data_IF_393847132082
#
_entry.id   IF_393847132082
#
_cell.length_a   1.000
_cell.length_b   1.000
_cell.length_c   1.000
_cell.angle_alpha   90.00
_cell.angle_beta   90.00
_cell.angle_gamma   90.00
#
_symmetry.space_group_name_H-M   'P 1'
#
loop_
_entity.id
_entity.type
_entity.pdbx_description
1 polymer ?
#
# COMPACT_ATOMS: atom_id res chain seq x y z
N UNK A 1 -37.64 22.83 40.56
CA UNK A 1 -38.55 21.70 40.95
C UNK A 1 -39.21 21.29 41.67
N UNK A 2 -38.40 20.95 42.76
CA UNK A 2 -38.52 20.26 44.30
C UNK A 2 -38.95 21.39 45.40
N UNK A 3 -39.08 22.53 45.41
CA UNK A 3 -39.73 23.77 45.64
C UNK A 3 -40.88 24.20 45.61
N UNK A 4 -41.67 23.16 44.63
CA UNK A 4 -43.28 23.47 44.00
C UNK A 4 -43.73 22.23 44.42
N UNK A 5 -43.10 20.78 44.06
CA UNK A 5 -43.87 19.60 44.57
C UNK A 5 -42.98 18.46 44.08
N UNK A 6 -42.73 17.84 45.33
CA UNK A 6 -41.82 16.74 45.57
C UNK A 6 -42.12 15.05 44.56
N UNK A 7 -43.38 15.20 44.89
CA UNK A 7 -43.90 14.22 44.36
C UNK A 7 -43.90 13.99 42.27
N UNK A 8 -44.25 15.22 41.99
CA UNK A 8 -44.06 15.43 40.72
C UNK A 8 -42.89 15.23 40.32
N UNK A 9 -41.65 15.92 40.77
CA UNK A 9 -40.01 16.12 40.69
C UNK A 9 -39.44 14.55 40.52
N UNK A 10 -40.01 13.99 41.56
CA UNK A 10 -39.29 12.41 41.72
C UNK A 10 -40.12 11.50 40.24
N UNK A 11 -40.72 11.69 40.38
CA UNK A 11 -41.71 11.47 38.65
C UNK A 11 -41.26 11.56 37.69
N UNK A 12 -40.64 12.93 37.66
CA UNK A 12 -40.23 13.11 35.74
C UNK A 12 -38.43 12.65 36.33
N UNK A 13 -37.97 12.66 37.61
CA UNK A 13 -36.58 11.93 37.72
C UNK A 13 -36.85 10.49 37.23
N UNK A 14 -37.90 9.96 37.63
CA UNK A 14 -37.93 7.99 37.25
C UNK A 14 -37.85 8.08 35.64
N UNK A 15 -38.73 8.94 35.20
CA UNK A 15 -38.72 8.22 34.02
C UNK A 15 -37.59 9.30 32.79
N UNK A 16 -37.19 10.07 33.16
CA UNK A 16 -35.81 10.31 32.42
C UNK A 16 -34.93 9.65 32.07
N UNK A 17 -34.61 8.25 32.56
CA UNK A 17 -33.69 7.37 32.24
C UNK A 17 -34.45 6.69 31.01
N UNK A 18 -35.65 6.57 31.22
CA UNK A 18 -36.24 6.19 29.68
C UNK A 18 -35.91 6.57 28.50
N UNK A 19 -35.61 7.95 28.26
CA UNK A 19 -35.13 8.62 27.15
C UNK A 19 -33.87 8.07 26.66
N UNK A 20 -32.81 7.32 27.33
CA UNK A 20 -31.24 7.50 27.29
C UNK A 20 -31.63 5.69 26.85
N UNK A 21 -32.81 5.19 27.55
CA UNK A 21 -32.84 3.51 27.03
C UNK A 21 -33.45 3.60 25.22
N UNK A 22 -34.44 4.46 25.14
CA UNK A 22 -34.41 5.16 23.39
C UNK A 22 -33.61 5.15 22.73
N UNK A 23 -32.89 6.55 23.66
CA UNK A 23 -31.38 6.44 22.44
C UNK A 23 -30.67 5.46 22.44
N UNK A 24 -30.19 4.94 23.47
CA UNK A 24 -29.25 3.42 23.37
C UNK A 24 -29.36 2.18 22.57
N UNK A 25 -30.75 2.19 22.22
CA UNK A 25 -31.33 1.34 21.34
C UNK A 25 -31.18 1.52 19.71
N UNK A 26 -32.00 3.13 19.64
CA UNK A 26 -31.68 3.07 18.63
C UNK A 26 -29.83 3.36 18.15
N UNK A 27 -29.34 3.77 18.68
CA UNK A 27 -27.93 4.37 18.29
C UNK A 27 -27.43 3.47 18.13
N UNK A 28 -27.57 2.61 19.29
CA UNK A 28 -26.19 0.87 18.74
C UNK A 28 -26.89 0.00 17.05
N UNK A 29 -28.92 0.47 17.05
CA UNK A 29 -28.92 -0.03 15.51
C UNK A 29 -28.59 0.84 14.47
N UNK A 30 -28.32 2.24 14.52
CA UNK A 30 -27.47 3.11 13.48
C UNK A 30 -26.54 2.40 13.27
N UNK A 31 -25.61 2.33 14.44
CA UNK A 31 -24.24 2.05 14.35
C UNK A 31 -23.90 0.86 13.58
N UNK A 32 -24.87 -0.08 13.86
CA UNK A 32 -24.26 -1.34 12.80
C UNK A 32 -24.89 -1.15 11.61
N UNK A 33 -26.21 -0.57 11.35
CA UNK A 33 -26.05 -0.11 9.79
C UNK A 33 -25.08 0.68 8.91
N UNK A 34 -24.78 1.73 9.67
CA UNK A 34 -23.12 2.46 9.54
C UNK A 34 -22.17 1.84 8.99
N UNK A 35 -21.81 0.64 10.05
CA UNK A 35 -20.42 -0.23 9.72
C UNK A 35 -20.57 -1.21 8.55
N UNK A 36 -21.65 -1.52 8.44
CA UNK A 36 -22.07 -2.41 7.12
C UNK A 36 -22.24 -1.58 6.22
N UNK A 37 -22.62 -0.74 6.05
CA UNK A 37 -22.59 0.72 4.80
C UNK A 37 -21.62 0.74 4.19
N UNK A 38 -20.10 1.18 5.29
CA UNK A 38 -19.13 1.10 4.87
C UNK A 38 -18.51 0.34 4.48
N UNK A 39 -18.53 -0.81 4.76
CA UNK A 39 -17.82 -2.60 4.75
C UNK A 39 -18.29 -2.94 2.90
N UNK A 40 -19.54 -2.46 3.04
CA UNK A 40 -19.88 -2.88 1.33
C UNK A 40 -19.70 -1.53 0.81
N UNK A 41 -19.43 -0.66 0.94
CA UNK A 41 -19.22 0.90 0.11
C UNK A 41 -17.15 0.28 -0.26
N UNK A 42 -16.97 -0.10 0.65
CA UNK A 42 -15.50 -0.79 0.41
C UNK A 42 -15.67 -1.70 -0.59
N UNK A 43 -16.15 -2.17 -0.39
CA UNK A 43 -16.97 -3.85 -1.56
C UNK A 43 -16.83 -3.55 -2.72
N UNK A 44 -17.74 -2.13 -3.20
CA UNK A 44 -18.42 -1.50 -4.09
C UNK A 44 -16.74 -0.63 -5.15
N UNK A 45 -16.17 -0.12 -4.24
CA UNK A 45 -14.73 0.99 -4.33
C UNK A 45 -14.24 -0.26 -5.21
N UNK A 46 -13.92 -0.74 -4.60
CA UNK A 46 -12.45 -2.30 -4.74
C UNK A 46 -13.41 -2.56 -5.98
N UNK A 47 -14.53 -3.27 -6.62
CA UNK A 47 -15.28 -3.88 -8.12
C UNK A 47 -14.73 -2.39 -8.48
N UNK A 48 -15.53 -1.46 -8.45
CA UNK A 48 -15.13 -0.06 -9.67
C UNK A 48 -13.85 0.03 -10.44
N UNK A 49 -12.81 0.06 -9.04
CA UNK A 49 -10.93 -0.08 -9.12
C UNK A 49 -10.62 -1.29 -10.34
N UNK A 50 -11.15 -2.18 -9.86
CA UNK A 50 -10.63 -3.31 -10.63
C UNK A 50 -11.16 -3.77 -11.85
N UNK A 51 -12.80 -2.92 -12.25
CA UNK A 51 -13.03 -2.75 -13.83
C UNK A 51 -12.77 -1.73 -14.34
N UNK A 52 -12.34 -0.86 -13.95
CA UNK A 52 -12.33 0.39 -14.58
C UNK A 52 -10.92 0.52 -15.03
N UNK A 53 -10.29 0.15 -13.89
CA UNK A 53 -8.15 -0.12 -14.20
C UNK A 53 -7.82 -1.08 -15.21
N UNK A 54 -8.87 -2.25 -15.25
CA UNK A 54 -8.78 -3.50 -16.79
C UNK A 54 -9.80 -3.36 -17.93
N UNK A 55 -10.38 -2.20 -17.29
CA UNK A 55 -11.29 -1.82 -18.35
C UNK A 55 -10.88 -2.26 -20.31
N UNK A 56 -9.79 -2.44 -20.63
CA UNK A 56 -9.29 -3.57 -22.20
C UNK A 56 -9.44 -4.40 -21.87
N UNK A 57 -9.34 -5.34 -20.55
CA UNK A 57 -9.89 -6.55 -20.80
C UNK A 57 -11.12 -7.19 -20.38
N UNK A 58 -11.68 -6.07 -19.58
CA UNK A 58 -13.21 -6.36 -19.44
C UNK A 58 -14.22 -5.92 -21.14
N UNK A 59 -13.47 -5.56 -22.08
CA UNK A 59 -14.33 -5.27 -23.26
C UNK A 59 -13.72 -5.89 -24.27
N UNK A 60 -12.51 -6.80 -24.37
CA UNK A 60 -12.13 -8.14 -25.02
C UNK A 60 -12.44 -8.90 -24.69
N UNK A 61 -13.08 -9.18 -23.16
CA UNK A 61 -13.69 -10.93 -23.22
C UNK A 61 -15.24 -9.94 -23.30
N UNK A 62 -16.19 -9.50 -23.35
CA UNK A 62 -17.32 -9.27 -23.31
C UNK A 62 -18.06 -9.02 -22.09
N UNK A 63 -17.29 -9.02 -20.99
CA UNK A 63 -17.72 -8.69 -19.54
C UNK A 63 -18.18 -7.92 -18.87
N UNK A 64 -18.85 -7.17 -19.65
CA UNK A 64 -19.38 -5.81 -19.37
C UNK A 64 -20.61 -6.02 -18.45
N UNK A 65 -21.53 -7.10 -19.08
CA UNK A 65 -22.81 -7.30 -18.71
C UNK A 65 -22.78 -8.16 -17.03
N UNK A 66 -21.71 -8.79 -17.22
CA UNK A 66 -21.22 -9.56 -15.72
C UNK A 66 -20.77 -8.67 -14.94
N UNK A 67 -20.12 -7.71 -15.50
CA UNK A 67 -19.93 -6.56 -14.63
C UNK A 67 -20.73 -5.59 -13.53
N UNK A 68 -21.42 -5.45 -14.84
CA UNK A 68 -23.11 -4.55 -14.24
C UNK A 68 -23.60 -4.95 -13.01
N UNK A 69 -24.30 -6.30 -13.51
CA UNK A 69 -24.47 -7.70 -12.76
C UNK A 69 -24.54 -7.06 -11.42
N UNK A 70 -23.05 -7.84 -11.33
CA UNK A 70 -22.33 -7.63 -9.76
C UNK A 70 -22.33 -6.44 -9.12
N UNK A 71 -22.11 -5.32 -9.96
CA UNK A 71 -22.03 -3.67 -9.38
C UNK A 71 -23.84 -3.64 -8.83
N UNK A 72 -24.57 -3.81 -9.56
CA UNK A 72 -26.10 -3.70 -9.73
C UNK A 72 -26.35 -4.32 -8.08
N UNK A 73 -25.59 -5.56 -7.66
CA UNK A 73 -25.79 -6.84 -6.72
C UNK A 73 -25.64 -5.93 -5.16
N UNK A 74 -24.14 -5.51 -5.35
CA UNK A 74 -23.33 -4.73 -4.38
C UNK A 74 -24.53 -3.39 -4.20
N UNK A 75 -24.31 -2.52 -5.23
CA UNK A 75 -25.24 -1.38 -4.98
C UNK A 75 -26.78 -1.60 -4.48
N UNK A 76 -27.14 -2.35 -4.34
CA UNK A 76 -28.87 -3.06 -4.06
C UNK A 76 -28.44 -3.17 -2.54
N UNK A 77 -27.57 -3.60 -2.26
CA UNK A 77 -27.11 -4.12 -0.82
C UNK A 77 -26.27 -2.80 0.05
N UNK A 78 -25.36 -1.74 -0.56
CA UNK A 78 -25.46 -1.01 0.10
C UNK A 78 -26.63 0.35 0.01
N UNK A 79 -27.11 0.00 -1.28
CA UNK A 79 -29.16 1.08 -0.75
C UNK A 79 -29.55 0.68 0.04
N UNK A 80 -29.98 -0.53 0.73
CA UNK A 80 -30.47 -1.46 1.77
C UNK A 80 -29.70 -0.98 2.90
N UNK A 81 -28.61 -0.60 3.47
CA UNK A 81 -27.77 -0.41 4.73
C UNK A 81 -27.61 1.12 4.52
N UNK A 82 -27.84 1.88 3.68
CA UNK A 82 -27.70 3.29 3.23
C UNK A 82 -28.97 3.46 4.16
N UNK A 83 -30.00 3.20 3.35
CA UNK A 83 -31.39 3.40 3.70
C UNK A 83 -31.92 3.36 5.27
N UNK A 84 -31.27 1.91 5.83
CA UNK A 84 -31.41 1.55 7.37
C UNK A 84 -30.73 2.44 8.28
N UNK A 85 -29.61 2.90 8.28
CA UNK A 85 -28.77 3.50 8.45
C UNK A 85 -29.39 5.28 9.02
N UNK A 86 -29.69 5.78 7.53
CA UNK A 86 -30.37 6.66 7.92
C UNK A 86 -31.56 7.11 8.12
N UNK A 87 -32.54 6.04 7.95
CA UNK A 87 -33.71 5.59 9.09
C UNK A 87 -33.15 5.82 10.32
N UNK A 88 -32.73 5.10 10.86
CA UNK A 88 -32.30 4.96 12.68
C UNK A 88 -31.84 5.78 13.18
N UNK A 89 -30.76 6.85 12.32
CA UNK A 89 -30.29 7.91 12.90
C UNK A 89 -31.46 9.22 12.66
N UNK A 90 -31.84 9.06 11.91
CA UNK A 90 -33.35 10.00 11.86
C UNK A 90 -34.66 9.80 13.09
N UNK A 91 -34.37 8.52 13.14
CA UNK A 91 -35.31 8.44 14.63
C UNK A 91 -34.94 8.99 15.72
N UNK A 92 -33.73 9.70 16.05
CA UNK A 92 -33.56 9.42 17.54
C UNK A 92 -33.74 10.52 17.65
N UNK A 93 -34.10 12.05 17.00
CA UNK A 93 -34.37 13.40 17.57
C UNK A 93 -35.94 13.20 17.83
N UNK A 94 -36.84 12.69 17.01
CA UNK A 94 -38.44 11.98 17.36
C UNK A 94 -38.33 11.84 18.05
N UNK A 95 -37.56 10.51 18.49
CA UNK A 95 -38.11 9.34 19.50
C UNK A 95 -37.94 9.99 21.09
N UNK A 96 -36.52 10.84 20.86
CA UNK A 96 -36.60 11.45 22.73
C UNK A 96 -37.50 12.45 22.44
N UNK A 97 -37.93 13.78 21.62
CA UNK A 97 -38.94 14.40 21.94
C UNK A 97 -40.30 13.61 22.13
N UNK A 98 -40.73 13.07 21.60
CA UNK A 98 -42.01 11.51 22.01
C UNK A 98 -41.71 10.99 23.64
N UNK A 99 -40.74 10.31 23.88
CA UNK A 99 -40.42 9.86 25.64
C UNK A 99 -40.99 11.71 26.22
N UNK A 100 -40.17 12.92 25.60
CA UNK A 100 -39.95 13.73 26.32
C UNK A 100 -41.78 14.29 26.49
N UNK A 101 -42.75 14.30 25.42
CA UNK A 101 -43.88 14.40 25.12
C UNK A 101 -44.47 13.62 26.35
N UNK A 102 -44.45 12.58 26.90
CA UNK A 102 -45.09 11.75 27.63
C UNK A 102 -44.69 11.81 28.76
N UNK A 103 -43.23 12.61 29.05
CA UNK A 103 -43.16 13.14 30.88
C UNK A 103 -43.60 14.32 30.65
N UNK A 104 -44.08 15.28 29.55
CA UNK A 104 -44.71 16.34 29.95
C UNK A 104 -46.31 16.38 29.88
N UNK A 105 -46.75 15.24 29.47
CA UNK A 105 -48.32 14.54 29.93
C UNK A 105 -48.42 14.08 31.34
N UNK A 106 -47.49 13.47 31.51
CA UNK A 106 -47.62 12.79 32.80
C UNK A 106 -47.42 14.27 33.56
N UNK A 107 -46.78 14.93 33.72
CA UNK A 107 -46.68 16.27 34.46
C UNK A 107 -47.89 17.10 34.37
N UNK A 108 -48.40 17.47 33.51
CA UNK A 108 -49.92 17.76 33.58
C UNK A 108 -51.18 17.37 33.87
N UNK A 109 -51.02 16.02 33.91
CA UNK A 109 -52.23 15.36 34.49
C UNK A 109 -52.11 15.19 35.84
N UNK A 110 -50.79 14.75 36.17
CA UNK A 110 -50.46 14.68 37.82
C UNK A 110 -50.89 15.76 38.41
N UNK A 111 -50.08 17.07 38.46
CA UNK A 111 -50.70 18.79 38.15
C UNK A 111 -52.34 18.80 37.99
N UNK A 112 -53.03 18.44 37.52
CA UNK A 112 -54.37 18.57 36.97
C UNK A 112 -55.42 17.65 37.88
N UNK A 113 -54.73 16.55 38.71
CA UNK A 113 -55.43 15.95 39.52
C UNK A 113 -54.89 16.66 41.27
N UNK A 114 -53.87 17.24 41.13
CA UNK A 114 -53.43 17.96 42.55
C UNK A 114 -54.10 19.67 43.01
N UNK A 115 -54.27 19.94 41.66
CA UNK A 115 -55.16 21.32 41.88
C UNK A 115 -56.42 21.50 42.61
N UNK A 116 -56.82 20.43 42.08
CA UNK A 116 -58.71 20.34 43.25
C UNK A 116 -58.48 19.69 44.73
N UNK A 117 -56.87 19.27 44.82
CA UNK A 117 -57.10 19.23 46.18
C UNK A 117 -56.03 19.91 47.34
N UNK A 118 -56.14 21.20 46.47
CA UNK A 118 -55.87 22.74 47.16
C UNK A 118 -54.04 22.51 47.42
N UNK A 119 -53.40 21.47 47.39
CA UNK A 119 -51.80 21.03 46.74
C UNK A 119 -50.67 21.49 45.95
N UNK A 120 -51.63 21.87 45.11
CA UNK A 120 -50.79 22.99 43.89
C UNK A 120 -51.82 24.01 43.12
N UNK A 121 -51.46 24.89 42.85
CA UNK A 121 -52.20 26.36 42.23
C UNK A 121 -51.71 26.12 40.45
N UNK A 122 -52.27 26.68 39.63
CA UNK A 122 -52.70 26.96 38.00
C UNK A 122 -51.63 26.90 37.48
N UNK A 123 -50.84 28.57 38.27
CA UNK A 123 -49.78 29.08 38.08
C UNK A 123 -48.20 28.15 38.74
N UNK A 124 -48.43 27.45 39.06
CA UNK A 124 -47.30 26.31 40.18
C UNK A 124 -47.72 25.23 39.17
N UNK A 125 -48.53 25.06 38.33
CA UNK A 125 -48.28 23.95 37.13
C UNK A 125 -47.56 24.34 35.88
N UNK A 126 -47.78 25.07 36.14
CA UNK A 126 -46.91 26.47 34.72
C UNK A 126 -45.94 26.17 35.03
N UNK A 127 -45.66 26.58 35.89
CA UNK A 127 -43.86 26.46 36.28
C UNK A 127 -43.14 25.34 36.27
N UNK A 128 -44.02 24.58 36.60
CA UNK A 128 -43.32 23.39 36.74
C UNK A 128 -43.14 22.28 35.72
N UNK A 129 -44.35 22.77 34.04
CA UNK A 129 -44.27 22.31 32.84
C UNK A 129 -43.02 23.18 32.58
N UNK A 130 -43.09 24.02 32.82
CA UNK A 130 -41.39 24.91 31.87
C UNK A 130 -40.27 24.37 32.52
N UNK A 131 -40.18 24.01 34.11
CA UNK A 131 -38.82 23.47 34.26
C UNK A 131 -38.49 22.07 33.68
N UNK A 132 -39.92 21.26 34.09
CA UNK A 132 -39.59 19.66 32.92
C UNK A 132 -38.85 20.09 32.17
N UNK A 133 -39.50 20.72 30.86
CA UNK A 133 -39.47 21.31 29.47
C UNK A 133 -37.58 21.93 29.84
N UNK A 134 -37.40 22.52 30.57
CA UNK A 134 -36.06 22.83 30.67
C UNK A 134 -35.43 21.94 31.12
N UNK A 135 -35.58 21.13 31.85
CA UNK A 135 -34.66 19.71 32.23
C UNK A 135 -33.97 18.75 31.61
N UNK A 136 -35.08 18.82 30.46
CA UNK A 136 -34.75 17.47 29.58
C UNK A 136 -34.34 18.18 28.34
N UNK A 137 -33.82 19.20 28.11
CA UNK A 137 -32.97 19.97 27.34
C UNK A 137 -31.28 19.24 27.17
N UNK A 138 -31.23 19.23 28.28
CA UNK A 138 -29.62 18.86 28.12
C UNK A 138 -29.61 17.21 28.05
N UNK A 139 -30.42 16.63 28.27
CA UNK A 139 -30.51 15.23 27.77
C UNK A 139 -30.73 15.09 26.89
N UNK A 140 -31.15 15.52 25.95
CA UNK A 140 -31.17 15.29 24.64
C UNK A 140 -30.06 15.95 23.96
N UNK A 141 -29.68 16.96 24.04
CA UNK A 141 -27.99 17.31 23.80
C UNK A 141 -26.92 16.53 23.88
N UNK A 142 -26.90 15.83 25.24
CA UNK A 142 -25.66 14.80 25.44
C UNK A 142 -26.42 13.62 24.39
N UNK A 143 -27.51 13.10 24.15
CA UNK A 143 -28.09 12.00 23.49
C UNK A 143 -27.22 12.15 22.14
N UNK A 144 -27.86 13.36 21.47
CA UNK A 144 -27.10 13.65 19.95
C UNK A 144 -25.54 13.55 19.96
N UNK A 145 -24.52 13.80 21.01
CA UNK A 145 -23.51 14.17 21.27
C UNK A 145 -22.88 12.40 21.42
N UNK A 146 -23.32 11.65 22.19
CA UNK A 146 -23.67 10.61 22.33
C UNK A 146 -23.01 9.93 20.93
N UNK A 147 -24.26 9.78 20.48
CA UNK A 147 -24.19 9.25 18.56
C UNK A 147 -23.38 9.82 18.15
N UNK A 148 -22.44 11.19 17.95
CA UNK A 148 -21.61 11.66 16.98
C UNK A 148 -20.67 11.45 17.52
N UNK A 149 -20.12 11.46 18.86
CA UNK A 149 -18.81 10.35 19.57
C UNK A 149 -18.52 9.21 19.84
N UNK A 150 -19.53 8.08 19.48
CA UNK A 150 -19.78 6.81 18.81
C UNK A 150 -19.16 6.38 17.39
N UNK A 151 -19.88 7.57 16.49
CA UNK A 151 -18.89 7.53 14.83
C UNK A 151 -17.57 8.05 15.12
N UNK A 152 -17.42 8.81 15.76
CA UNK A 152 -15.51 9.95 16.05
C UNK A 152 -14.95 8.42 16.03
N UNK A 153 -15.50 7.74 17.34
CA UNK A 153 -14.64 6.76 18.27
C UNK A 153 -14.53 5.71 17.27
N UNK A 154 -15.19 5.04 16.17
CA UNK A 154 -15.58 3.91 15.24
C UNK A 154 -14.28 4.38 14.10
N UNK A 155 -14.33 6.03 13.64
CA UNK A 155 -13.34 6.25 12.82
C UNK A 155 -11.85 6.46 13.25
N UNK A 156 -11.55 6.71 14.70
CA UNK A 156 -10.56 6.81 15.40
C UNK A 156 -9.98 5.24 15.73
N UNK A 157 -10.77 4.29 15.96
CA UNK A 157 -10.23 2.58 15.93
C UNK A 157 -9.58 2.60 15.22
N UNK A 158 -10.12 2.96 13.61
CA UNK A 158 -9.17 2.82 12.49
C UNK A 158 -7.86 3.64 12.03
N UNK A 159 -7.67 4.57 13.00
CA UNK A 159 -6.61 4.95 12.82
C UNK A 159 -5.97 4.54 13.41
N UNK A 160 -6.00 3.97 15.37
CA UNK A 160 -5.22 3.34 15.79
C UNK A 160 -5.06 2.32 15.55
N UNK A 161 -5.74 1.24 15.04
CA UNK A 161 -5.29 0.31 14.07
C UNK A 161 -4.16 0.37 13.44
N UNK A 162 -4.35 1.13 12.80
CA UNK A 162 -3.13 1.37 11.55
C UNK A 162 -1.70 2.34 12.47
N UNK A 163 -1.71 2.73 13.71
CA UNK A 163 -0.85 3.48 13.86
C UNK A 163 -0.20 2.63 15.12
N UNK A 164 -0.75 1.52 15.66
CA UNK A 164 -0.87 0.49 16.26
C UNK A 164 -0.10 -1.17 15.77
N UNK A 165 0.14 -0.36 14.59
CA UNK A 165 0.55 -1.79 13.30
C UNK A 165 2.20 -1.72 14.07
N UNK A 166 3.12 -3.21 14.46
CA UNK A 166 3.99 -2.90 14.65
C UNK A 166 5.28 -2.18 13.86
N UNK A 167 5.75 -1.25 14.20
CA UNK A 167 6.95 -0.52 13.23
C UNK A 167 8.04 -1.59 13.00
N UNK A 168 8.53 -1.24 11.65
CA UNK A 168 9.90 -2.19 11.66
C UNK A 168 11.20 -2.56 12.20
N UNK A 169 11.70 -3.57 12.76
CA UNK A 169 12.46 -3.49 13.76
C UNK A 169 13.11 -2.52 13.56
N UNK A 170 13.75 -1.91 14.75
CA UNK A 170 15.20 -1.05 14.72
C UNK A 170 16.47 -1.03 13.99
N UNK A 171 15.98 0.16 13.00
CA UNK A 171 17.45 0.28 12.20
C UNK A 171 18.64 0.50 13.01
N UNK A 172 19.58 -0.28 12.75
CA UNK A 172 21.12 -0.03 13.24
C UNK A 172 21.69 1.41 12.66
N UNK A 173 22.17 2.10 13.91
CA UNK A 173 22.90 3.31 13.65
C UNK A 173 24.07 3.14 12.03
N UNK A 174 24.82 2.13 12.25
CA UNK A 174 25.99 1.58 11.51
C UNK A 174 25.87 2.20 10.34
N UNK A 175 26.55 2.95 9.39
CA UNK A 175 26.73 3.25 7.95
C UNK A 175 27.96 2.53 7.11
N UNK A 176 27.89 2.25 5.93
CA UNK A 176 29.04 2.32 5.15
C UNK A 176 29.63 3.10 4.68
N UNK A 177 30.77 3.74 5.21
CA UNK A 177 31.37 4.90 4.74
C UNK A 177 31.50 4.60 3.18
N UNK A 178 32.36 3.28 2.52
CA UNK A 178 32.69 3.35 1.42
C UNK A 178 32.37 1.89 1.01
N UNK A 179 31.84 1.80 -0.46
CA UNK A 179 31.49 -0.24 -0.32
C UNK A 179 31.95 -0.42 -1.90
N UNK A 180 32.73 -1.09 -1.67
CA UNK A 180 33.88 -1.77 -2.81
C UNK A 180 32.96 -2.90 -3.54
N UNK A 181 31.91 -3.26 -3.04
CA UNK A 181 30.88 -4.24 -3.64
C UNK A 181 31.27 -5.88 -3.47
N UNK A 182 31.90 -6.25 -2.16
CA UNK A 182 32.03 -7.65 -1.79
C UNK A 182 30.48 -7.91 -1.45
N UNK A 183 30.16 -9.49 -1.48
CA UNK A 183 28.77 -9.77 -1.45
C UNK A 183 29.16 -11.23 -1.03
N UNK A 184 28.93 -11.44 0.53
CA UNK A 184 29.13 -12.96 1.17
C UNK A 184 27.94 -13.38 1.35
N UNK A 185 27.29 -14.48 0.59
CA UNK A 185 26.03 -15.20 1.52
C UNK A 185 26.42 -16.46 2.11
N UNK A 186 26.12 -16.43 3.49
CA UNK A 186 26.47 -17.71 4.07
C UNK A 186 25.29 -18.99 4.72
N UNK A 187 25.18 -20.07 4.06
CA UNK A 187 23.73 -20.63 4.63
C UNK A 187 22.50 -19.89 5.12
N UNK A 188 21.87 -19.08 4.29
CA UNK A 188 20.97 -18.00 4.06
C UNK A 188 19.71 -18.98 4.44
N UNK A 189 18.87 -19.59 4.85
CA UNK A 189 17.70 -19.79 4.57
C UNK A 189 16.34 -18.56 4.81
N UNK A 190 15.29 -18.79 4.08
CA UNK A 190 14.09 -18.01 4.12
C UNK A 190 12.60 -18.62 3.24
N UNK A 191 12.09 -17.62 4.10
CA UNK A 191 10.54 -18.35 3.93
C UNK A 191 9.47 -17.25 3.77
N UNK A 192 8.62 -16.89 3.10
CA UNK A 192 7.17 -15.97 3.32
C UNK A 192 6.42 -15.99 4.25
N UNK A 193 6.14 -17.51 4.08
CA UNK A 193 5.26 -18.34 4.96
C UNK A 193 6.01 -19.89 5.77
N UNK A 194 6.08 -19.55 7.42
CA UNK A 194 6.99 -20.36 7.83
C UNK A 194 6.70 -21.75 7.74
N UNK A 195 5.48 -21.97 6.75
CA UNK A 195 4.51 -23.63 6.83
C UNK A 195 5.49 -24.24 5.23
N UNK A 196 6.30 -23.23 4.80
CA UNK A 196 6.92 -23.51 2.80
C UNK A 196 7.89 -23.09 3.04
N UNK A 197 9.32 -23.49 3.64
CA UNK A 197 10.25 -23.11 2.87
C UNK A 197 10.45 -22.70 1.48
N UNK A 198 11.60 -21.36 1.13
CA UNK A 198 11.11 -21.01 -0.45
C UNK A 198 12.93 -20.99 -0.75
N UNK A 199 13.80 -20.40 0.25
CA UNK A 199 15.28 -20.32 -0.29
C UNK A 199 16.10 -21.83 0.54
N UNK A 200 16.27 -22.40 0.43
CA UNK A 200 17.27 -22.98 1.74
C UNK A 200 18.69 -23.47 0.93
N UNK A 201 19.65 -23.25 2.47
CA UNK A 201 20.96 -23.54 2.26
C UNK A 201 21.79 -22.49 1.24
N UNK A 202 21.12 -21.18 0.80
CA UNK A 202 22.06 -20.24 -0.06
C UNK A 202 22.95 -19.47 -0.12
N UNK A 203 24.52 -20.15 -0.68
CA UNK A 203 25.56 -19.78 -0.48
C UNK A 203 26.15 -19.10 -1.81
N UNK A 204 26.43 -18.13 -1.46
CA UNK A 204 27.61 -17.51 -2.71
C UNK A 204 28.32 -16.39 -2.24
N UNK A 205 29.15 -16.61 -3.30
CA UNK A 205 30.37 -14.93 -2.98
C UNK A 205 30.27 -14.84 -4.20
N UNK A 206 30.98 -13.32 -4.15
CA UNK A 206 30.68 -12.14 -4.82
C UNK A 206 31.98 -11.13 -4.82
N UNK A 207 32.93 -11.17 -6.03
CA UNK A 207 33.81 -10.46 -5.43
C UNK A 207 33.53 -8.94 -6.19
N UNK A 208 34.08 -7.78 -5.76
CA UNK A 208 34.08 -6.56 -6.22
C UNK A 208 33.95 -6.29 -7.74
N UNK A 209 33.05 -5.71 -8.89
CA UNK A 209 33.57 -5.38 -9.63
C UNK A 209 32.52 -7.01 -10.90
N UNK A 210 32.22 -7.94 -10.07
CA UNK A 210 31.63 -9.12 -11.49
C UNK A 210 30.66 -8.80 -11.08
N UNK A 211 29.71 -9.59 -12.83
CA UNK A 211 28.58 -9.45 -13.34
C UNK A 211 27.71 -10.64 -13.11
N UNK A 212 26.91 -10.98 -11.88
CA UNK A 212 26.28 -12.24 -11.75
C UNK A 212 24.96 -12.18 -12.27
N UNK A 213 24.74 -12.97 -13.33
CA UNK A 213 23.56 -13.52 -14.29
C UNK A 213 22.18 -14.48 -13.43
N UNK A 214 21.18 -14.27 -12.59
CA UNK A 214 20.66 -14.86 -12.14
C UNK A 214 19.44 -15.48 -13.19
N UNK A 215 19.40 -16.19 -13.49
CA UNK A 215 18.59 -17.86 -14.12
C UNK A 215 17.75 -18.95 -13.69
N UNK A 216 17.15 -19.08 -14.28
CA UNK A 216 15.78 -19.73 -13.65
C UNK A 216 14.52 -19.86 -13.79
N UNK A 217 13.31 -20.62 -13.97
CA UNK A 217 12.15 -20.81 -13.89
C UNK A 217 11.18 -19.75 -13.04
N UNK A 218 10.19 -19.24 -13.76
CA UNK A 218 9.55 -18.32 -12.99
C UNK A 218 8.89 -18.79 -11.34
N UNK A 219 9.04 -18.10 -10.35
CA UNK A 219 8.50 -18.67 -8.81
C UNK A 219 10.05 -19.21 -8.61
N UNK A 220 10.81 -19.67 -8.82
CA UNK A 220 12.17 -20.23 -8.60
C UNK A 220 13.11 -19.66 -7.44
N UNK A 221 12.59 -18.17 -7.16
CA UNK A 221 12.99 -17.17 -6.19
C UNK A 221 14.02 -16.37 -6.16
N UNK A 222 14.35 -16.13 -7.85
CA UNK A 222 15.06 -14.67 -8.22
C UNK A 222 14.72 -13.59 -7.59
N UNK A 223 13.06 -12.66 -7.15
CA UNK A 223 12.94 -11.88 -6.88
C UNK A 223 13.02 -11.62 -5.22
N UNK A 224 12.57 -13.04 -4.99
CA UNK A 224 13.43 -13.30 -3.42
C UNK A 224 14.67 -12.94 -3.14
N UNK A 225 15.70 -13.33 -3.70
CA UNK A 225 16.92 -13.25 -3.42
C UNK A 225 17.18 -11.72 -3.99
N UNK A 226 16.77 -10.95 -4.47
CA UNK A 226 16.97 -9.54 -4.74
C UNK A 226 16.04 -9.00 -3.11
N UNK A 227 15.50 -9.09 -2.99
CA UNK A 227 14.42 -8.84 -2.40
C UNK A 227 15.25 -8.90 -0.51
N UNK A 228 15.77 -9.89 -0.03
CA UNK A 228 16.90 -10.26 1.01
C UNK A 228 18.40 -9.09 0.76
N UNK A 229 18.50 -9.74 -0.76
CA UNK A 229 19.54 -8.26 -0.77
C UNK A 229 19.63 -6.93 -0.25
N UNK A 230 18.70 -6.61 -0.46
CA UNK A 230 17.78 -5.13 -0.34
C UNK A 230 17.55 -4.45 1.11
N UNK A 231 17.29 -5.97 1.99
CA UNK A 231 16.58 -6.42 3.29
C UNK A 231 15.67 -5.42 2.89
N UNK A 232 14.49 -6.14 2.15
CA UNK A 232 13.17 -5.49 2.57
C UNK A 232 12.45 -6.25 3.26
N UNK A 233 12.96 -7.76 3.89
CA UNK A 233 13.04 -8.93 4.27
C UNK A 233 14.51 -9.62 4.78
N UNK A 234 14.06 -9.90 6.42
CA UNK A 234 15.39 -10.43 7.41
C UNK A 234 14.96 -11.75 6.93
N UNK A 235 16.74 -12.22 7.08
CA UNK A 235 16.67 -13.53 6.79
C UNK A 235 16.20 -14.92 7.79
N UNK A 236 15.61 -16.13 7.97
CA UNK A 236 15.58 -17.07 8.63
C UNK A 236 16.37 -17.44 9.41
N UNK A 237 17.71 -17.84 8.47
CA UNK A 237 18.87 -17.92 9.29
C UNK A 237 19.95 -17.82 8.21
N UNK A 238 21.30 -17.99 8.82
CA UNK A 238 22.52 -17.74 7.97
C UNK A 238 22.87 -16.03 7.81
N UNK A 239 23.71 -15.50 6.74
CA UNK A 239 24.33 -14.31 7.14
C UNK A 239 24.40 -13.92 5.57
N UNK A 240 23.89 -12.62 5.18
CA UNK A 240 24.24 -11.55 4.03
C UNK A 240 25.63 -10.65 4.85
N UNK A 241 26.33 -10.79 4.11
CA UNK A 241 27.26 -9.67 4.52
C UNK A 241 27.85 -9.06 2.85
N UNK A 242 27.70 -7.31 3.25
CA UNK A 242 28.82 -6.81 2.39
C UNK A 242 30.04 -5.84 2.87
N UNK A 243 30.71 -6.14 1.86
CA UNK A 243 32.25 -6.07 2.45
C UNK A 243 32.76 -6.67 3.93
N UNK A 244 32.41 -7.81 4.34
CA UNK A 244 32.56 -8.06 5.59
C UNK A 244 31.45 -7.42 6.87
N UNK A 245 30.38 -7.03 6.40
CA UNK A 245 29.37 -6.37 7.52
C UNK A 245 28.14 -7.06 6.83
N UNK A 246 27.47 -7.73 8.14
CA UNK A 246 26.57 -8.39 8.07
C UNK A 246 25.28 -7.01 7.69
N UNK A 247 24.46 -7.16 7.21
CA UNK A 247 23.16 -6.62 6.48
C UNK A 247 22.40 -6.11 7.81
N UNK A 248 22.15 -6.59 8.49
CA UNK A 248 21.39 -6.34 9.89
C UNK A 248 21.68 -5.71 10.79
N UNK A 249 23.02 -5.61 10.53
CA UNK A 249 23.80 -4.76 11.67
C UNK A 249 23.48 -3.59 10.67
N UNK A 250 23.59 -3.55 9.77
CA UNK A 250 23.47 -2.21 8.72
C UNK A 250 22.20 -1.55 8.76
N UNK A 251 22.29 0.42 8.57
CA UNK A 251 21.29 1.07 8.47
C UNK A 251 20.85 0.75 7.19
N UNK A 252 19.31 0.32 6.90
CA UNK A 252 18.79 0.51 5.55
C UNK A 252 19.03 1.02 5.08
N UNK A 253 18.92 2.28 5.46
CA UNK A 253 19.41 4.02 4.19
C UNK A 253 20.61 3.19 3.40
N UNK A 254 21.85 3.24 4.70
CA UNK A 254 22.83 2.74 3.94
C UNK A 254 22.90 1.83 3.01
N UNK A 255 22.57 0.59 3.57
CA UNK A 255 23.03 -0.27 2.73
C UNK A 255 21.92 0.06 1.15
N UNK A 256 20.76 0.10 1.24
CA UNK A 256 20.18 0.38 0.05
C UNK A 256 20.50 2.02 -0.97
N UNK A 257 21.27 2.73 0.22
CA UNK A 257 22.07 3.96 -0.96
C UNK A 257 23.34 3.02 -1.70
N UNK A 258 23.73 1.62 -1.27
CA UNK A 258 24.90 1.42 -2.20
C UNK A 258 24.33 0.84 -3.38
N UNK A 259 23.04 0.39 -3.62
CA UNK A 259 22.25 -0.50 -4.39
C UNK A 259 21.50 0.75 -5.52
N UNK A 260 21.77 0.38 -6.57
CA UNK A 260 20.86 1.05 -7.84
C UNK A 260 19.98 0.00 -8.31
N UNK A 261 18.69 0.29 -8.20
CA UNK A 261 17.72 -0.93 -8.90
C UNK A 261 17.27 -0.69 -10.42
N UNK A 262 16.96 -1.19 -10.88
CA UNK A 262 15.96 -0.80 -12.45
C UNK A 262 15.29 -2.22 -12.16
N UNK A 263 14.25 -1.92 -12.14
CA UNK A 263 13.17 -3.45 -12.23
C UNK A 263 12.28 -3.17 -13.53
N UNK A 264 11.51 -4.49 -13.43
CA UNK A 264 10.97 -4.45 -14.65
C UNK A 264 9.65 -4.10 -15.11
N UNK A 265 8.81 -3.49 -13.69
CA UNK A 265 8.12 -2.45 -13.73
C UNK A 265 8.84 -1.00 -13.66
N UNK A 266 8.56 0.03 -14.58
CA UNK A 266 9.44 1.29 -14.65
C UNK A 266 8.46 2.07 -14.24
N UNK A 267 8.66 2.44 -13.15
CA UNK A 267 8.05 3.55 -12.55
C UNK A 267 8.41 4.86 -12.49
N UNK A 268 7.43 5.81 -13.46
CA UNK A 268 7.65 7.08 -13.45
C UNK A 268 6.36 8.08 -12.82
N UNK A 269 7.04 8.94 -12.23
CA UNK A 269 6.19 9.95 -10.98
C UNK A 269 5.81 10.99 -12.08
N UNK A 270 4.52 10.96 -11.95
CA UNK A 270 3.62 12.24 -12.86
C UNK A 270 4.30 13.87 -12.13
N UNK A 271 4.93 14.51 -12.98
CA UNK A 271 5.80 15.56 -13.12
C UNK A 271 6.84 15.93 -14.15
N UNK A 272 8.09 16.83 -13.93
CA UNK A 272 8.66 16.80 -14.74
C UNK A 272 9.85 15.74 -15.30
N UNK A 273 10.18 15.95 -16.59
CA UNK A 273 11.48 14.74 -16.50
C UNK A 273 12.89 15.31 -15.79
N UNK A 274 12.82 16.18 -15.44
CA UNK A 274 13.81 16.84 -14.81
C UNK A 274 13.60 16.16 -13.27
N UNK A 275 12.91 15.80 -12.16
CA UNK A 275 12.27 15.66 -11.03
C UNK A 275 12.69 13.80 -11.31
N UNK A 276 12.07 13.44 -12.06
CA UNK A 276 12.05 11.97 -12.77
C UNK A 276 13.54 10.97 -12.78
N UNK A 277 14.45 12.19 -13.23
CA UNK A 277 15.70 11.62 -12.74
C UNK A 277 16.26 11.91 -12.03
N UNK A 278 16.40 13.23 -11.28
CA UNK A 278 16.86 13.59 -10.32
C UNK A 278 16.26 12.83 -8.87
N UNK A 279 15.03 11.94 -8.65
CA UNK A 279 14.75 11.17 -7.94
C UNK A 279 15.84 11.26 -6.63
N UNK A 280 16.79 10.29 -7.05
CA UNK A 280 17.95 9.79 -6.14
C UNK A 280 19.06 10.78 -5.70
N UNK A 281 18.78 12.03 -6.38
CA UNK A 281 20.16 13.20 -6.14
C UNK A 281 19.07 14.51 -6.19
N UNK A 282 18.73 15.01 -5.92
CA UNK A 282 17.43 16.27 -5.85
C UNK A 282 18.53 17.68 -6.67
N UNK A 283 19.90 17.51 -5.54
CA UNK A 283 20.51 18.56 -5.62
C UNK A 283 21.61 18.73 -7.21
N UNK A 284 21.14 17.96 -7.99
CA UNK A 284 21.70 17.48 -9.08
C UNK A 284 21.70 18.46 -9.95
N UNK A 285 22.70 19.28 -11.04
CA UNK A 285 23.06 20.51 -11.52
C UNK A 285 22.51 19.47 -12.85
N UNK A 286 21.87 20.75 -14.21
CA UNK A 286 21.35 20.47 -15.39
C UNK A 286 22.25 19.52 -16.31
N UNK A 287 23.95 19.98 -15.94
CA UNK A 287 25.09 19.34 -16.35
C UNK A 287 24.87 18.24 -16.39
N UNK A 288 25.26 17.77 -14.80
CA UNK A 288 25.11 16.28 -14.54
C UNK A 288 24.01 15.07 -14.98
N UNK A 289 22.67 15.94 -14.97
CA UNK A 289 21.42 15.06 -15.55
C UNK A 289 21.64 14.94 -17.24
N UNK A 290 22.26 16.26 -17.81
CA UNK A 290 22.14 15.96 -19.66
C UNK A 290 23.73 14.72 -19.45
N UNK A 291 24.53 14.51 -18.60
CA UNK A 291 25.91 13.65 -18.67
C UNK A 291 25.12 12.65 -18.27
N UNK A 292 24.21 12.01 -17.58
CA UNK A 292 23.98 11.12 -17.16
C UNK A 292 22.91 10.64 -18.24
N UNK A 293 22.12 11.19 -18.50
CA UNK A 293 21.10 11.15 -19.77
C UNK A 293 22.14 10.96 -21.27
N UNK A 294 22.72 11.11 -21.35
CA UNK A 294 24.16 11.38 -22.16
C UNK A 294 24.32 9.68 -22.47
N UNK A 295 24.78 9.55 -21.09
CA UNK A 295 25.40 7.70 -20.66
C UNK A 295 24.64 7.17 -21.12
N UNK A 296 22.97 7.11 -20.09
CA UNK A 296 22.06 5.95 -20.52
C UNK A 296 21.41 5.90 -21.76
N UNK A 297 21.83 6.68 -23.16
CA UNK A 297 21.01 6.83 -23.75
C UNK A 297 19.41 7.46 -24.05
N UNK A 298 19.38 8.27 -22.55
CA UNK A 298 17.75 9.19 -22.68
C UNK A 298 17.67 10.46 -23.81
N UNK A 299 19.00 11.13 -23.38
CA UNK A 299 18.82 12.50 -23.79
C UNK A 299 18.28 12.58 -25.37
N UNK A 300 18.42 11.46 -26.74
CA UNK A 300 18.31 11.80 -27.56
C UNK A 300 16.80 12.01 -27.96
N UNK A 301 15.45 11.36 -27.00
CA UNK A 301 14.55 11.36 -27.22
C UNK A 301 13.67 12.82 -25.87
N UNK A 302 14.94 13.14 -24.77
CA UNK A 302 14.86 13.85 -23.82
C UNK A 302 14.40 15.47 -24.61
N UNK A 303 15.54 15.93 -25.31
CA UNK A 303 15.57 16.81 -26.31
C UNK A 303 14.19 17.04 -27.25
N UNK A 304 14.04 15.85 -27.62
CA UNK A 304 12.93 16.17 -28.80
C UNK A 304 11.22 16.10 -28.15
N UNK A 305 11.47 16.12 -26.89
CA UNK A 305 10.26 16.54 -25.92
C UNK A 305 9.51 17.76 -25.91
N UNK A 306 8.87 18.45 -25.83
CA UNK A 306 8.42 19.82 -26.46
C UNK A 306 8.80 21.00 -25.62
N UNK A 307 9.52 20.66 -23.71
CA UNK A 307 9.84 21.52 -23.22
C UNK A 307 11.46 21.05 -22.38
N UNK A 308 11.66 19.83 -23.16
CA UNK A 308 13.23 19.30 -22.87
C UNK A 308 12.78 18.46 -21.41
N UNK A 309 13.46 18.66 -20.11
CA UNK A 309 13.84 18.58 -19.01
C UNK A 309 12.54 18.84 -18.38
N UNK A 310 11.64 19.85 -18.87
CA UNK A 310 11.07 20.47 -18.22
C UNK A 310 9.29 20.17 -18.55
N UNK A 311 9.79 19.37 -19.61
CA UNK A 311 8.54 18.13 -20.13
C UNK A 311 7.43 17.82 -18.93
N UNK A 312 6.51 17.82 -18.60
CA UNK A 312 5.61 17.22 -17.97
C UNK A 312 4.93 15.73 -18.50
N UNK A 313 5.31 14.33 -17.54
CA UNK A 313 5.10 13.11 -18.25
C UNK A 313 4.22 12.66 -17.30
N UNK A 314 3.10 11.85 -17.54
CA UNK A 314 2.08 10.87 -17.09
C UNK A 314 2.69 9.63 -17.57
N UNK A 315 1.92 9.06 -16.53
CA UNK A 315 2.16 7.49 -16.69
C UNK A 315 2.25 7.31 -18.31
N UNK A 316 1.43 7.39 -19.69
CA UNK A 316 1.15 6.94 -20.50
C UNK A 316 1.91 7.43 -21.71
N UNK A 317 2.35 8.63 -21.21
CA UNK A 317 3.08 9.97 -22.03
C UNK A 317 3.97 9.42 -22.56
N UNK A 318 5.24 8.05 -22.28
CA UNK A 318 6.33 8.08 -23.53
C UNK A 318 6.44 6.54 -22.92
N UNK A 319 6.76 5.76 -24.10
CA UNK A 319 6.99 4.35 -24.29
C UNK A 319 7.55 3.67 -23.66
N UNK A 320 7.22 2.33 -23.48
CA UNK A 320 7.80 1.59 -22.24
C UNK A 320 9.39 1.31 -22.21
N UNK A 321 9.99 1.67 -23.32
CA UNK A 321 11.64 1.68 -23.39
C UNK A 321 12.04 3.19 -23.30
N UNK A 322 11.11 4.25 -23.29
CA UNK A 322 11.77 5.36 -22.57
C UNK A 322 11.81 5.62 -21.74
N UNK A 323 10.33 4.87 -21.18
CA UNK A 323 10.45 4.55 -19.22
C UNK A 323 11.55 3.88 -18.74
N UNK A 324 12.24 2.82 -18.90
CA UNK A 324 13.28 2.30 -19.15
C UNK A 324 14.69 3.30 -18.75
N UNK A 325 15.15 3.85 -20.33
CA UNK A 325 16.14 4.69 -20.49
C UNK A 325 16.41 5.77 -19.42
N UNK A 326 15.01 6.02 -18.93
CA UNK A 326 14.59 7.17 -17.82
C UNK A 326 15.04 6.56 -16.30
N UNK A 327 14.39 5.17 -15.86
CA UNK A 327 15.13 4.39 -14.96
C UNK A 327 16.71 4.46 -14.72
N UNK A 328 17.38 4.07 -15.90
CA UNK A 328 18.71 3.71 -16.46
C UNK A 328 19.18 5.03 -15.84
N UNK A 329 19.03 6.36 -16.48
CA UNK A 329 19.14 7.55 -16.34
C UNK A 329 19.21 8.09 -14.60
N UNK A 330 18.14 7.30 -14.06
CA UNK A 330 18.21 8.06 -12.67
C UNK A 330 19.12 7.22 -11.80
N UNK A 331 19.28 5.91 -11.82
CA UNK A 331 20.52 5.17 -11.62
C UNK A 331 22.16 6.23 -11.70
N UNK A 332 22.01 6.09 -12.86
CA UNK A 332 23.33 6.53 -13.55
C UNK A 332 23.69 7.96 -12.63
N UNK A 333 22.76 8.99 -13.07
CA UNK A 333 22.97 9.94 -11.88
C UNK A 333 23.36 10.04 -10.51
N UNK A 334 23.41 8.56 -10.21
CA UNK A 334 23.36 8.45 -8.34
C UNK A 334 24.77 7.69 -8.55
N UNK A 335 25.11 6.68 -9.38
CA UNK A 335 26.33 6.06 -9.48
C UNK A 335 26.59 4.96 -8.52
N UNK A 336 25.52 4.25 -7.97
CA UNK A 336 25.97 3.41 -6.59
C UNK A 336 27.43 2.55 -7.05
N UNK A 337 27.59 1.82 -6.35
CA UNK A 337 28.88 1.10 -6.35
C UNK A 337 28.35 -0.67 -6.60
N UNK A 338 26.84 -0.72 -6.12
CA UNK A 338 25.94 -2.15 -6.33
C UNK A 338 25.07 -1.84 -7.71
N UNK A 339 24.18 -3.01 -8.13
CA UNK A 339 23.29 -2.80 -8.70
C UNK A 339 22.69 -3.77 -8.91
N UNK A 340 21.12 -3.73 -9.46
CA UNK A 340 20.06 -4.81 -9.20
C UNK A 340 19.58 -4.57 -10.14
N UNK A 341 19.06 -5.32 -11.70
CA UNK A 341 19.08 -5.13 -12.83
C UNK A 341 17.69 -6.48 -13.35
N UNK A 342 16.79 -5.94 -13.69
CA UNK A 342 15.58 -7.05 -13.89
C UNK A 342 15.44 -6.66 -15.44
N UNK A 343 15.58 -7.38 -16.31
CA UNK A 343 15.80 -7.29 -17.66
C UNK A 343 14.30 -7.65 -18.66
N UNK A 344 13.64 -8.11 -18.02
CA UNK A 344 12.36 -7.97 -18.45
C UNK A 344 11.73 -6.98 -19.75
N UNK A 345 11.92 -7.20 -21.24
CA UNK A 345 11.94 -6.69 -22.22
C UNK A 345 10.45 -6.41 -23.07
N UNK A 346 10.05 -7.65 -23.24
CA UNK A 346 9.28 -8.25 -24.06
C UNK A 346 8.32 -7.37 -24.79
N UNK A 347 8.38 -5.92 -24.48
CA UNK A 347 7.39 -5.06 -25.30
C UNK A 347 7.95 -3.79 -25.86
N UNK A 348 9.41 -4.12 -26.11
CA UNK A 348 9.94 -2.77 -26.49
C UNK A 348 10.49 -2.83 -28.26
N UNK A 349 10.34 -2.03 -29.09
CA UNK A 349 11.25 -1.72 -29.88
C UNK A 349 12.40 -2.39 -30.45
N UNK A 350 13.23 -2.64 -31.74
CA UNK A 350 14.49 -3.78 -31.78
C UNK A 350 15.67 -2.06 -31.49
N UNK A 351 14.78 -1.01 -31.83
CA UNK A 351 15.85 -0.04 -31.93
C UNK A 351 16.50 0.50 -30.58
N UNK A 352 15.10 0.48 -29.41
CA UNK A 352 15.24 1.21 -28.41
C UNK A 352 15.89 0.04 -27.47
N UNK A 353 15.39 -1.11 -27.98
CA UNK A 353 16.16 -2.31 -27.04
C UNK A 353 17.85 -2.22 -26.97
N UNK A 354 18.43 -2.03 -28.28
CA UNK A 354 19.70 -1.77 -28.36
C UNK A 354 20.03 -0.88 -27.73
N UNK A 355 19.43 0.47 -27.35
CA UNK A 355 19.78 1.38 -26.49
C UNK A 355 19.83 1.27 -25.12
N UNK A 356 18.37 0.55 -24.63
CA UNK A 356 18.66 -0.07 -23.52
C UNK A 356 19.31 -0.69 -23.16
N UNK A 357 20.01 -1.71 -23.98
CA UNK A 357 21.52 -2.79 -23.79
C UNK A 357 22.69 -1.88 -23.41
N UNK A 358 22.68 -1.28 -24.92
CA UNK A 358 23.79 -0.34 -24.24
C UNK A 358 23.95 0.34 -23.04
N UNK A 359 23.07 0.96 -22.40
CA UNK A 359 22.79 1.61 -21.39
C UNK A 359 23.11 0.99 -19.93
N UNK A 360 22.39 0.03 -20.07
CA UNK A 360 22.87 -1.17 -18.95
C UNK A 360 24.45 -1.69 -19.15
N UNK A 361 24.63 -1.91 -20.22
CA UNK A 361 26.43 -2.13 -20.57
C UNK A 361 27.85 -1.28 -19.41
N UNK A 362 26.80 0.08 -20.05
CA UNK A 362 27.96 1.36 -19.74
C UNK A 362 27.19 1.25 -18.24
N UNK A 363 25.99 1.21 -17.11
CA UNK A 363 26.05 0.98 -15.85
C UNK A 363 26.75 0.09 -15.30
N UNK A 364 26.75 -1.12 -15.86
CA UNK A 364 27.63 -2.17 -15.25
C UNK A 364 29.13 -1.66 -14.82
N UNK A 365 29.63 -0.85 -15.97
CA UNK A 365 31.37 -1.03 -15.92
C UNK A 365 31.48 -0.61 -14.58
N UNK A 366 32.70 -1.77 -14.39
CA UNK A 366 33.39 -1.52 -13.27
C UNK A 366 32.20 -1.58 -11.00
N UNK A 367 31.15 -2.28 -11.55
CA UNK A 367 30.05 -2.06 -10.52
C UNK A 367 29.79 -3.50 -10.22
N UNK A 368 29.75 -4.02 -8.78
CA UNK A 368 28.78 -5.49 -8.94
C UNK A 368 27.70 -5.57 -9.13
N UNK A 369 27.57 -6.37 -9.90
CA UNK A 369 25.54 -6.08 -10.54
C UNK A 369 25.07 -7.63 -10.89
N UNK A 370 24.28 -7.34 -10.08
CA UNK A 370 23.22 -8.93 -10.05
C UNK A 370 22.21 -8.55 -11.28
N UNK A 371 22.00 -9.39 -11.90
CA UNK A 371 21.23 -9.20 -12.98
C UNK A 371 20.00 -10.38 -13.34
N UNK A 372 18.85 -9.91 -13.27
CA UNK A 372 17.63 -11.02 -13.31
C UNK A 372 17.69 -10.99 -15.08
N UNK A 373 18.03 -12.02 -15.72
CA UNK A 373 18.76 -12.34 -16.93
C UNK A 373 17.57 -13.11 -17.33
N UNK A 374 17.01 -12.44 -18.62
CA UNK A 374 16.06 -12.80 -19.57
C UNK A 374 16.75 -12.94 -21.27
N UNK A 375 17.76 -12.26 -21.61
CA UNK A 375 18.77 -11.78 -22.76
C UNK A 375 20.08 -12.90 -22.89
N UNK A 376 19.83 -13.75 -23.73
CA UNK A 376 21.12 -14.01 -23.90
C UNK A 376 22.32 -13.31 -24.05
N UNK A 377 22.68 -12.24 -24.62
CA UNK A 377 23.89 -11.29 -24.42
C UNK A 377 24.43 -11.20 -23.08
N UNK A 378 23.59 -11.04 -21.82
CA UNK A 378 23.50 -10.72 -20.63
C UNK A 378 24.17 -11.89 -20.21
N UNK A 379 23.87 -13.05 -20.32
CA UNK A 379 24.05 -14.42 -19.72
C UNK A 379 25.23 -14.95 -20.12
N UNK A 380 25.47 -14.77 -21.26
CA UNK A 380 26.77 -14.94 -22.01
C UNK A 380 28.22 -13.80 -20.87
N UNK A 381 27.75 -13.00 -20.76
CA UNK A 381 29.00 -11.93 -20.72
C UNK A 381 28.71 -11.79 -18.98
N UNK A 382 28.23 -12.28 -18.26
CA UNK A 382 28.26 -12.72 -16.65
C UNK A 382 29.85 -12.93 -16.56
N UNK A 383 29.85 -12.84 -15.20
CA UNK A 383 31.12 -13.33 -14.73
C UNK A 383 31.22 -14.80 -13.94
N UNK A 384 29.89 -14.45 -13.91
CA UNK A 384 29.64 -15.55 -13.00
C UNK A 384 27.86 -16.10 -12.78
N UNK A 385 27.11 -17.17 -13.56
CA UNK A 385 25.98 -17.53 -14.04
C UNK A 385 25.53 -18.50 -12.46
N UNK A 386 23.92 -17.78 -11.58
CA UNK A 386 23.78 -18.85 -10.69
C UNK A 386 22.47 -18.96 -11.18
N UNK A 387 21.90 -20.45 -11.42
CA UNK A 387 21.59 -21.39 -12.09
C UNK A 387 20.16 -21.46 -10.95
N UNK A 388 18.69 -20.88 -10.34
CA UNK A 388 17.74 -21.16 -9.71
C UNK A 388 16.77 -22.21 -9.69
N UNK A 389 16.66 -23.50 -8.72
CA UNK A 389 15.16 -24.31 -9.10
C UNK A 389 14.61 -24.17 -7.98
N UNK A 390 13.20 -24.16 -7.46
CA UNK A 390 12.85 -24.53 -6.13
C UNK A 390 13.56 -23.69 -5.43
N UNK A 391 13.97 -22.56 -5.02
CA UNK A 391 14.68 -21.93 -4.25
C UNK A 391 15.73 -22.36 -4.05
N UNK A 392 16.85 -22.58 -4.77
CA UNK A 392 18.44 -23.92 -4.34
C UNK A 392 19.07 -23.05 -5.64
N UNK A 393 20.10 -22.84 -5.44
CA UNK A 393 21.10 -22.58 -6.62
C UNK A 393 21.42 -24.58 -7.08
N UNK A 394 21.25 -24.59 -7.71
CA UNK A 394 21.78 -26.17 -8.34
C UNK A 394 22.85 -26.20 -9.08
N UNK A 395 22.94 -25.15 -10.05
CA UNK A 395 24.34 -24.80 -10.35
C UNK A 395 24.78 -23.58 -10.87
N UNK A 396 26.28 -23.45 -10.70
CA UNK A 396 26.85 -21.72 -10.42
C UNK A 396 28.22 -22.75 -11.68
N UNK A 397 28.54 -21.21 -12.58
CA UNK A 397 29.65 -21.24 -13.24
C UNK A 397 29.47 -20.12 -14.69
N UNK A 398 30.66 -20.48 -15.22
CA UNK A 398 30.77 -19.24 -16.48
C UNK A 398 30.18 -19.89 -17.91
N UNK A 399 29.32 -19.27 -18.63
CA UNK A 399 28.67 -19.57 -19.94
C UNK A 399 29.34 -20.71 -20.50
N UNK A 400 30.53 -20.72 -20.72
CA UNK A 400 30.91 -22.16 -21.23
C UNK A 400 31.41 -23.62 -20.52
N UNK A 401 31.28 -23.17 -19.19
CA UNK A 401 31.43 -24.29 -17.67
C UNK A 401 29.88 -25.25 -17.94
N UNK A 402 29.09 -24.54 -17.64
CA UNK A 402 27.33 -25.05 -17.74
C UNK A 402 27.37 -25.26 -18.78
N UNK A 403 27.43 -24.82 -20.08
CA UNK A 403 27.05 -25.70 -21.30
C UNK A 403 28.08 -27.17 -21.49
N UNK A 404 29.16 -26.97 -20.78
CA UNK A 404 29.87 -28.08 -21.30
C UNK A 404 29.45 -29.53 -20.42
N UNK A 405 29.20 -29.11 -19.19
CA UNK A 405 28.49 -29.73 -17.94
C UNK A 405 27.21 -30.16 -18.55
N UNK A 406 26.65 -29.80 -19.36
CA UNK A 406 24.84 -30.43 -20.11
C UNK A 406 24.39 -30.61 -19.58
N UNK A 407 23.80 -29.82 -17.88
CA UNK A 407 23.52 -29.88 -16.90
C UNK A 407 21.38 -29.38 -16.87
N UNK A 408 20.94 -28.56 -16.45
CA UNK A 408 20.01 -27.89 -16.43
C UNK A 408 20.45 -26.83 -16.72
N UNK A 409 20.93 -25.52 -16.76
CA UNK A 409 21.63 -24.82 -17.49
C UNK A 409 21.40 -25.14 -18.83
N UNK A 410 21.92 -26.28 -19.35
CA UNK A 410 22.18 -26.32 -20.98
C UNK A 410 21.04 -26.96 -21.60
N UNK A 411 19.94 -27.71 -20.51
CA UNK A 411 18.58 -27.87 -20.91
C UNK A 411 17.62 -26.19 -21.30
N UNK A 412 17.77 -25.68 -20.61
CA UNK A 412 16.71 -24.49 -20.11
C UNK A 412 17.44 -23.16 -21.72
N UNK A 413 19.03 -23.00 -21.63
CA UNK A 413 19.47 -22.35 -22.77
C UNK A 413 19.08 -22.93 -24.26
N UNK A 414 19.00 -24.32 -24.23
CA UNK A 414 18.37 -24.70 -25.92
C UNK A 414 16.89 -24.80 -26.41
N UNK A 415 16.34 -24.61 -25.28
CA UNK A 415 15.36 -24.72 -24.97
C UNK A 415 14.34 -23.40 -25.33
N UNK A 416 15.05 -22.34 -24.41
CA UNK A 416 15.03 -20.74 -24.90
C UNK A 416 15.07 -19.72 -26.03
N UNK A 417 16.68 -20.28 -26.68
CA UNK A 417 17.58 -19.59 -27.50
C UNK A 417 17.92 -20.10 -28.40
N UNK A 418 18.04 -21.83 -28.94
CA UNK A 418 18.39 -22.70 -30.18
C UNK A 418 17.25 -22.66 -30.80
N UNK A 419 15.84 -22.40 -30.39
CA UNK A 419 14.54 -22.53 -31.38
C UNK A 419 14.66 -21.51 -32.20
N UNK A 420 15.16 -20.35 -32.12
CA UNK A 420 15.33 -19.22 -33.07
C UNK A 420 15.79 -19.13 -34.07
N UNK A 421 16.72 -20.11 -34.36
CA UNK A 421 17.77 -20.17 -35.33
C UNK A 421 17.75 -21.14 -36.25
#
# INVERSE_FOLDING_TARGET
MFSKNVWITLMVILLTPLSFLVAKFISSRSFTMFKKQSETRGKQTALIEEMIGNQKVVKAFGYEDKASKRFDEINKELKEYSQKAVFYSSLTNPSTRFVNNIIYAAVALAGAFLIPLGTLTVGGLSVLLSYANQYMKPFNDITSVITEMQNALACATRIFDLLEEPEEVNDSSEVLEKVDGNVDIDHVDFSYDKSKSLIENFNLQVEPGMRIAIVGPTGCGKTTFINLLMRFYDVDSGKICIDGKPIDELSRHSLRKSFGMVLQDTWIKSGIVRENISFGKPDATDEEIIRAAKEAKSWDFIRRLPQGLDTVLHEDSISQGQKQLLCITRVMLCLPPMLILDEATSSIDTRTELQVQEAFDNLMKGRTSFVVAHRLSTIRNASLILVMKDGKIIEQGTHEELLKEGGFYSHLYNSQFQAVS
#
